data_IF_069994850559
#
_entry.id   IF_069994850559
#
_cell.length_a   1.000
_cell.length_b   1.000
_cell.length_c   1.000
_cell.angle_alpha   90.00
_cell.angle_beta   90.00
_cell.angle_gamma   90.00
#
_symmetry.space_group_name_H-M   'P 1'
#
loop_
_entity.id
_entity.type
_entity.pdbx_description
1 polymer ?
#
# COMPACT_ATOMS: atom_id res chain seq x y z
N UNK A 1 -30.65 -18.39 -9.21
CA UNK A 1 -30.70 -17.74 -7.37
C UNK A 1 -29.22 -17.22 -7.27
N UNK A 2 -29.12 -15.95 -7.50
CA UNK A 2 -30.04 -14.52 -6.52
C UNK A 2 -29.88 -13.11 -7.25
N UNK A 3 -30.60 -12.75 -7.54
CA UNK A 3 -30.61 -10.99 -8.05
C UNK A 3 -30.82 -10.87 -6.94
N UNK A 4 -29.65 -9.96 -5.98
CA UNK A 4 -29.93 -9.04 -5.08
C UNK A 4 -29.40 -7.82 -5.69
N UNK A 5 -30.38 -7.17 -5.97
CA UNK A 5 -30.56 -5.82 -6.45
C UNK A 5 -30.05 -5.19 -4.81
N UNK A 6 -29.03 -4.76 -4.48
CA UNK A 6 -28.79 -4.04 -3.20
C UNK A 6 -29.27 -2.82 -3.50
N UNK A 7 -30.79 -2.11 -3.03
CA UNK A 7 -31.20 -1.05 -2.96
C UNK A 7 -29.54 0.24 -3.12
N UNK A 8 -29.87 1.03 -3.54
CA UNK A 8 -28.86 2.02 -3.75
C UNK A 8 -28.96 2.70 -2.41
N UNK A 9 -28.10 2.73 -2.02
CA UNK A 9 -27.44 3.52 -1.13
C UNK A 9 -27.76 5.24 -1.51
N UNK A 10 -29.32 5.08 -0.04
CA UNK A 10 -29.93 6.44 -0.34
C UNK A 10 -29.27 7.66 0.15
N UNK A 11 -29.08 8.87 -0.56
CA UNK A 11 -28.19 10.21 -0.20
C UNK A 11 -28.50 10.92 1.39
N UNK A 12 -27.46 11.43 1.63
CA UNK A 12 -28.43 11.61 2.38
C UNK A 12 -29.19 13.49 2.16
N UNK A 13 -30.19 13.07 2.71
CA UNK A 13 -31.30 14.01 2.83
C UNK A 13 -30.75 15.37 2.84
N UNK A 14 -30.26 15.78 3.69
CA UNK A 14 -29.71 17.39 4.57
C UNK A 14 -28.90 17.16 5.26
N UNK A 15 -28.84 18.39 5.91
CA UNK A 15 -28.08 18.54 7.57
C UNK A 15 -29.27 19.08 8.34
N UNK A 16 -28.87 18.73 9.98
CA UNK A 16 -29.91 19.20 10.66
C UNK A 16 -29.64 20.94 10.77
N UNK A 17 -30.74 21.16 11.55
CA UNK A 17 -30.73 23.25 11.86
C UNK A 17 -30.91 23.48 13.79
N UNK A 18 -31.61 21.98 14.12
CA UNK A 18 -31.99 22.23 15.38
C UNK A 18 -31.03 22.29 16.58
N UNK A 19 -31.08 23.19 17.53
CA UNK A 19 -30.42 23.59 18.76
C UNK A 19 -29.13 24.70 18.46
N UNK A 20 -28.12 24.88 19.04
CA UNK A 20 -27.43 26.06 19.24
C UNK A 20 -26.19 25.57 18.88
N UNK A 21 -25.39 26.41 17.83
CA UNK A 21 -23.96 25.97 17.66
C UNK A 21 -23.26 25.96 18.44
N UNK A 22 -22.14 25.00 18.99
CA UNK A 22 -20.88 24.89 19.53
C UNK A 22 -19.75 24.63 18.41
N UNK A 23 -18.99 25.21 18.80
CA UNK A 23 -17.02 25.02 18.24
C UNK A 23 -16.76 23.30 18.72
N UNK A 24 -16.22 22.69 17.64
CA UNK A 24 -16.00 21.51 17.40
C UNK A 24 -13.92 21.57 16.99
N UNK A 25 -13.20 20.45 17.90
CA UNK A 25 -12.20 20.61 16.90
C UNK A 25 -12.02 19.07 16.85
N UNK A 26 -11.63 18.57 15.80
CA UNK A 26 -11.87 16.81 15.55
C UNK A 26 -10.35 16.49 14.98
N UNK A 27 -9.79 15.41 15.09
CA UNK A 27 -8.70 14.61 14.58
C UNK A 27 -8.71 13.79 13.17
N UNK A 28 -9.49 14.73 12.21
CA UNK A 28 -9.41 14.98 11.20
C UNK A 28 -8.69 16.11 9.96
N UNK A 29 -7.55 15.82 9.61
CA UNK A 29 -6.95 16.95 9.08
C UNK A 29 -7.05 16.58 7.49
N UNK A 30 -7.22 17.65 6.62
CA UNK A 30 -7.45 17.95 5.39
C UNK A 30 -6.31 17.38 5.07
N UNK A 31 -6.76 16.57 3.46
CA UNK A 31 -5.20 15.93 2.69
C UNK A 31 -5.54 16.71 1.96
N UNK A 32 -4.75 18.08 1.69
CA UNK A 32 -4.26 18.84 0.71
C UNK A 32 -3.31 17.83 -0.23
N UNK A 33 -3.92 17.66 -1.68
CA UNK A 33 -3.14 17.33 -3.20
C UNK A 33 -2.07 18.57 -3.03
N UNK A 34 -1.02 18.08 -2.88
CA UNK A 34 0.22 19.04 -3.39
C UNK A 34 0.23 18.57 -4.42
N UNK A 35 -0.07 18.06 -5.20
CA UNK A 35 0.66 17.79 -6.89
C UNK A 35 -0.63 18.54 -7.60
N UNK A 36 -0.50 19.34 -8.66
CA UNK A 36 -1.52 19.79 -9.92
C UNK A 36 -2.09 18.46 -10.42
N UNK A 37 -3.28 18.28 -10.78
CA UNK A 37 -2.92 16.51 -11.91
C UNK A 37 -3.28 15.49 -11.42
N UNK A 38 -4.00 14.37 -12.04
CA UNK A 38 -4.01 13.15 -11.30
C UNK A 38 -2.64 12.30 -11.13
N UNK A 39 -2.98 11.72 -9.83
CA UNK A 39 -1.62 11.44 -9.39
C UNK A 39 -1.81 9.42 -9.93
N UNK A 40 -0.96 9.23 -10.69
CA UNK A 40 -0.63 7.98 -11.33
C UNK A 40 0.19 7.18 -10.37
N UNK A 41 -0.26 6.34 -10.21
CA UNK A 41 0.94 5.22 -9.38
C UNK A 41 0.77 3.61 -10.25
N UNK A 42 2.01 2.52 -9.91
CA UNK A 42 2.17 1.49 -10.93
C UNK A 42 1.79 0.47 -9.40
N UNK A 43 1.40 -0.37 -10.10
CA UNK A 43 0.65 -1.13 -8.92
C UNK A 43 1.28 -2.69 -9.49
N UNK A 44 1.78 -3.54 -8.43
CA UNK A 44 2.53 -4.67 -8.61
C UNK A 44 1.84 -5.58 -7.63
N UNK A 45 1.98 -6.91 -8.29
CA UNK A 45 1.71 -8.34 -7.06
C UNK A 45 3.01 -8.75 -6.78
N UNK A 46 3.01 -8.82 -5.60
CA UNK A 46 4.39 -9.31 -5.07
C UNK A 46 3.42 -10.84 -3.80
N UNK A 47 4.72 -11.66 -4.81
CA UNK A 47 4.63 -12.95 -3.64
C UNK A 47 5.68 -13.24 -3.00
N UNK A 48 5.63 -13.39 -1.59
CA UNK A 48 7.02 -13.89 -0.81
C UNK A 48 6.84 -15.53 -0.81
N UNK A 49 7.70 -15.87 -0.63
CA UNK A 49 7.76 -17.54 -0.36
C UNK A 49 8.72 -17.72 0.53
N UNK A 50 8.59 -18.07 2.00
CA UNK A 50 9.74 -18.15 2.57
C UNK A 50 9.29 -19.55 3.46
N UNK A 51 10.53 -20.37 3.84
CA UNK A 51 10.14 -21.42 5.34
C UNK A 51 9.52 -21.10 6.18
N UNK A 52 10.03 -20.41 6.48
CA UNK A 52 9.69 -19.34 7.96
C UNK A 52 8.68 -18.21 7.94
N UNK A 53 7.29 -18.25 7.15
CA UNK A 53 6.71 -16.87 7.44
C UNK A 53 5.98 -17.80 8.24
N UNK A 54 6.23 -16.54 9.20
CA UNK A 54 5.54 -16.21 10.41
C UNK A 54 5.31 -14.39 10.07
N UNK A 55 4.03 -14.05 9.96
CA UNK A 55 3.95 -12.43 9.85
C UNK A 55 4.55 -11.36 9.50
N UNK A 56 5.88 -11.84 9.41
CA UNK A 56 6.74 -10.66 9.21
C UNK A 56 6.80 -10.36 7.76
N UNK A 57 6.13 -10.37 6.67
CA UNK A 57 6.07 -9.88 4.99
C UNK A 57 6.97 -8.26 5.42
N UNK A 58 6.66 -7.50 6.04
CA UNK A 58 7.08 -6.52 5.61
C UNK A 58 8.96 -6.40 5.87
N UNK A 59 9.42 -7.15 6.83
CA UNK A 59 10.46 -6.96 7.09
C UNK A 59 11.48 -7.67 6.52
N UNK A 60 11.11 -8.85 6.18
CA UNK A 60 11.38 -10.02 4.29
C UNK A 60 11.61 -8.74 3.08
N UNK A 61 10.54 -8.07 3.04
CA UNK A 61 10.37 -7.03 1.81
C UNK A 61 11.13 -5.81 1.70
N UNK A 62 10.80 -5.35 3.00
CA UNK A 62 12.17 -4.41 3.09
C UNK A 62 13.82 -4.98 3.11
N UNK A 63 14.39 -5.56 3.75
CA UNK A 63 15.35 -5.74 3.27
C UNK A 63 16.05 -6.56 2.09
N UNK A 64 14.68 -7.71 1.76
CA UNK A 64 14.66 -6.79 -0.26
C UNK A 64 15.13 -6.09 -1.31
N UNK A 65 14.05 -5.00 -0.87
CA UNK A 65 14.21 -3.98 -1.12
C UNK A 65 15.68 -2.63 -0.98
N UNK A 66 15.81 -2.73 -0.30
CA UNK A 66 17.66 -2.20 0.26
C UNK A 66 18.60 -3.12 -0.42
N UNK A 67 18.58 -4.48 -1.01
CA UNK A 67 19.43 -4.81 -1.16
C UNK A 67 19.19 -4.57 -2.95
N UNK A 68 18.15 -4.84 -3.65
CA UNK A 68 17.97 -4.69 -5.03
C UNK A 68 17.22 -3.12 -5.12
N UNK A 69 18.36 -2.06 -4.81
CA UNK A 69 18.23 -0.60 -5.06
C UNK A 69 17.92 -0.60 -7.11
N UNK A 70 19.02 -1.40 -7.47
CA UNK A 70 18.84 -1.59 -8.69
C UNK A 70 17.44 -1.68 -9.53
N UNK A 71 16.18 -2.59 -8.94
CA UNK A 71 15.17 -2.43 -9.54
C UNK A 71 14.57 -1.80 -8.58
N UNK A 72 14.32 -1.17 -7.06
CA UNK A 72 13.29 -0.30 -6.37
C UNK A 72 13.65 1.05 -6.06
N UNK A 73 14.92 1.48 -6.76
CA UNK A 73 15.30 2.70 -6.85
C UNK A 73 15.06 3.34 -4.86
N UNK A 74 14.50 4.09 -5.02
CA UNK A 74 14.05 4.60 -3.59
C UNK A 74 13.48 4.58 -2.74
N UNK A 75 13.21 4.02 -1.52
CA UNK A 75 12.07 3.16 -0.71
C UNK A 75 11.72 4.01 0.04
N UNK A 76 11.55 5.57 -0.52
CA UNK A 76 10.28 6.32 0.03
C UNK A 76 9.22 6.40 -1.37
N UNK A 77 9.76 6.18 -2.03
CA UNK A 77 8.51 6.03 -3.35
C UNK A 77 7.75 5.11 -3.62
N UNK A 78 7.89 3.87 -2.48
CA UNK A 78 7.32 2.19 -2.57
C UNK A 78 6.38 2.70 -1.38
N UNK A 79 4.93 1.97 -1.66
CA UNK A 79 4.16 1.51 -0.45
C UNK A 79 3.68 0.45 -0.40
N UNK A 80 4.26 -0.85 0.31
CA UNK A 80 3.75 -2.04 0.54
C UNK A 80 2.72 -2.51 1.37
N UNK A 81 1.60 -3.08 1.16
CA UNK A 81 0.75 -3.64 1.98
C UNK A 81 0.97 -4.55 3.54
N UNK A 82 2.34 -4.74 3.11
CA UNK A 82 2.91 -5.78 3.60
C UNK A 82 2.12 -7.54 3.32
N UNK A 83 1.23 -7.77 2.34
CA UNK A 83 0.64 -8.99 2.22
C UNK A 83 1.43 -9.31 0.66
N UNK A 84 0.49 -8.15 -0.12
CA UNK A 84 1.18 -8.75 -1.71
C UNK A 84 0.65 -7.90 -2.35
N UNK A 85 0.76 -6.44 -2.18
CA UNK A 85 0.52 -5.08 -3.07
C UNK A 85 1.58 -4.48 -2.82
N UNK A 86 2.32 -3.83 -4.11
CA UNK A 86 2.74 -2.64 -3.63
C UNK A 86 2.29 -2.02 -4.94
N UNK A 87 2.80 -0.45 -4.55
CA UNK A 87 2.62 0.61 -5.62
C UNK A 87 4.06 1.40 -5.28
N UNK A 88 4.20 1.71 -6.53
CA UNK A 88 5.42 2.74 -7.04
C UNK A 88 5.39 3.99 -7.73
N UNK A 89 5.49 5.09 -7.06
CA UNK A 89 5.56 6.18 -8.12
C UNK A 89 6.15 6.16 -9.79
N UNK A 90 7.43 5.25 -9.65
CA UNK A 90 8.13 5.21 -11.10
C UNK A 90 8.08 3.95 -11.41
N UNK A 91 8.04 3.69 -12.54
CA UNK A 91 7.64 1.73 -12.98
C UNK A 91 9.41 1.10 -13.09
N UNK A 92 8.81 -0.04 -12.38
CA UNK A 92 9.88 -0.93 -11.60
C UNK A 92 10.44 -1.47 -12.84
N UNK A 93 12.30 -1.73 -12.91
CA UNK A 93 12.87 -1.72 -14.40
C UNK A 93 13.05 -3.22 -13.79
N UNK A 94 11.57 -4.33 -13.88
CA UNK A 94 11.76 -5.73 -13.85
C UNK A 94 12.17 -6.45 -14.88
N UNK A 95 13.23 -7.08 -15.06
CA UNK A 95 13.42 -8.38 -16.26
C UNK A 95 12.64 -9.64 -16.36
N UNK A 96 12.42 -10.05 -17.37
CA UNK A 96 11.19 -10.55 -17.69
C UNK A 96 11.51 -12.12 -16.99
N UNK A 97 12.13 -12.13 -16.01
CA UNK A 97 12.51 -13.41 -15.38
C UNK A 97 12.33 -13.65 -13.87
N UNK A 98 11.79 -14.14 -13.25
CA UNK A 98 11.23 -14.43 -12.18
C UNK A 98 12.54 -14.67 -11.80
N UNK A 99 13.12 -13.79 -10.81
CA UNK A 99 14.30 -14.38 -9.94
C UNK A 99 14.10 -15.22 -8.87
N UNK A 100 14.34 -16.29 -8.42
CA UNK A 100 14.44 -16.87 -7.04
C UNK A 100 15.52 -16.13 -6.26
N UNK A 101 14.60 -15.13 -5.34
CA UNK A 101 15.82 -14.87 -3.74
C UNK A 101 16.40 -16.29 -3.72
N UNK A 102 17.77 -16.05 -3.52
CA UNK A 102 18.42 -16.92 -3.03
C UNK A 102 18.77 -17.08 -1.59
N UNK A 103 18.20 -17.85 -0.65
CA UNK A 103 17.96 -17.54 0.80
C UNK A 103 19.73 -17.65 1.35
N UNK A 104 20.61 -17.97 1.23
CA UNK A 104 21.96 -18.23 1.45
C UNK A 104 22.39 -16.28 1.44
N UNK A 105 21.90 -15.90 0.77
CA UNK A 105 22.31 -14.24 1.01
C UNK A 105 21.16 -13.49 1.66
N UNK A 106 20.28 -14.14 2.35
CA UNK A 106 19.31 -13.58 3.75
C UNK A 106 20.04 -14.27 5.32
N UNK A 107 21.17 -14.00 5.38
CA UNK A 107 21.36 -13.89 6.86
C UNK A 107 20.78 -12.78 7.49
N UNK A 108 19.56 -13.07 8.37
CA UNK A 108 19.53 -11.71 9.27
C UNK A 108 20.20 -12.02 10.40
N UNK A 109 20.93 -11.21 10.72
CA UNK A 109 21.90 -11.33 11.75
C UNK A 109 20.71 -10.36 12.95
N UNK A 110 20.30 -11.14 13.65
CA UNK A 110 19.67 -10.96 14.85
C UNK A 110 20.82 -9.99 15.71
N UNK A 111 20.12 -9.07 15.97
CA UNK A 111 21.38 -8.55 17.49
C UNK A 111 20.89 -9.13 18.60
#
# INVERSE_FOLDING_TARGET
LSQIHLKELVKRPGYGTVGKPIKLACNYFPLIKLQKGDIVVNRYHIDIQHPRLNDDNRDIFWAYVVKRSDIFGDPFKLAYDGKSTLFTVDKLHLKQVSEKADPEKFSFKTV
#
